data_IF_481124312073
#
_entry.id   IF_481124312073
#
_cell.length_a   1.000
_cell.length_b   1.000
_cell.length_c   1.000
_cell.angle_alpha   90.00
_cell.angle_beta   90.00
_cell.angle_gamma   90.00
#
_symmetry.space_group_name_H-M   'P 1'
#
loop_
_entity.id
_entity.type
_entity.pdbx_description
1 polymer ?
#
# COMPACT_ATOMS: atom_id res chain seq x y z
N UNK A 1 11.18 23.64 34.58
CA UNK A 1 9.85 22.79 34.94
C UNK A 1 10.04 21.58 34.12
N UNK A 2 10.11 20.28 35.10
CA UNK A 2 9.90 19.14 34.69
C UNK A 2 8.69 18.59 34.40
N UNK A 3 7.96 18.25 32.61
CA UNK A 3 6.97 17.51 32.74
C UNK A 3 7.35 16.22 32.20
N UNK A 4 7.37 15.45 33.48
CA UNK A 4 7.07 13.84 33.38
C UNK A 4 5.47 13.78 32.81
N UNK A 5 5.37 12.80 31.66
CA UNK A 5 3.79 12.31 31.32
C UNK A 5 3.78 12.93 29.97
N UNK A 6 4.75 12.18 28.86
CA UNK A 6 4.57 11.96 27.73
C UNK A 6 5.02 10.80 27.49
N UNK A 7 4.24 9.58 27.45
CA UNK A 7 4.76 8.44 26.64
C UNK A 7 5.36 8.53 24.90
N UNK A 8 4.85 10.02 24.54
CA UNK A 8 4.98 9.91 23.46
C UNK A 8 6.46 10.70 22.90
N UNK A 9 7.21 11.08 23.93
CA UNK A 9 8.46 11.38 24.13
C UNK A 9 9.64 9.99 23.81
N UNK A 10 8.97 9.37 24.63
CA UNK A 10 9.93 7.96 25.09
C UNK A 10 9.89 7.32 23.68
N UNK A 11 8.77 7.12 23.21
CA UNK A 11 8.35 6.37 22.12
C UNK A 11 9.09 7.12 20.92
N UNK A 12 9.13 8.18 20.32
CA UNK A 12 9.91 8.88 19.86
C UNK A 12 11.09 9.09 19.89
N UNK A 13 12.02 9.02 20.79
CA UNK A 13 13.36 8.61 21.33
C UNK A 13 13.79 7.22 20.55
N UNK A 14 12.80 5.71 20.85
CA UNK A 14 13.20 4.51 20.77
C UNK A 14 13.10 4.81 19.15
N UNK A 15 11.44 4.95 18.42
CA UNK A 15 11.80 5.51 17.05
C UNK A 15 13.19 5.62 16.44
N UNK A 16 13.81 6.75 16.46
CA UNK A 16 14.58 7.46 16.58
C UNK A 16 15.96 6.20 16.34
N UNK A 17 16.21 5.74 17.84
CA UNK A 17 16.84 4.94 18.09
C UNK A 17 17.07 3.17 17.47
N UNK A 18 15.93 2.75 17.26
CA UNK A 18 14.94 1.66 16.35
C UNK A 18 15.25 1.54 15.03
N UNK A 19 15.65 3.13 14.40
CA UNK A 19 15.59 3.50 13.18
C UNK A 19 17.34 3.39 12.65
N UNK A 20 18.17 3.88 13.84
CA UNK A 20 19.45 4.17 13.49
C UNK A 20 19.80 2.60 13.63
N UNK A 21 18.87 1.12 14.62
CA UNK A 21 19.51 -0.31 14.79
C UNK A 21 18.68 -0.84 13.31
N UNK A 22 18.07 -0.25 12.88
CA UNK A 22 17.48 -0.84 12.21
C UNK A 22 17.57 -0.42 10.29
N UNK A 23 18.80 0.87 10.30
CA UNK A 23 19.77 0.89 9.17
C UNK A 23 21.02 -0.01 9.49
N UNK A 24 21.00 -0.56 10.46
CA UNK A 24 22.60 -1.21 10.92
C UNK A 24 22.05 -2.90 11.40
N UNK A 25 20.79 -3.64 11.56
CA UNK A 25 21.26 -4.83 12.03
C UNK A 25 19.51 -5.42 12.41
N UNK A 26 19.49 -6.58 12.15
CA UNK A 26 18.49 -7.57 12.49
C UNK A 26 16.97 -7.44 12.84
N UNK A 27 16.17 -7.30 11.97
CA UNK A 27 14.73 -6.91 12.36
C UNK A 27 14.40 -9.09 12.59
N UNK A 28 13.76 -9.30 13.61
CA UNK A 28 13.66 -10.06 13.95
C UNK A 28 12.08 -11.33 13.10
N UNK A 29 12.19 -12.20 12.58
CA UNK A 29 10.97 -12.67 12.28
C UNK A 29 9.57 -12.35 12.59
N UNK A 30 9.81 -12.02 13.91
CA UNK A 30 8.38 -11.28 14.77
C UNK A 30 8.09 -10.38 14.43
N UNK A 31 9.12 -8.98 14.59
CA UNK A 31 8.98 -7.89 13.65
C UNK A 31 9.11 -7.57 12.67
N UNK A 32 9.32 -8.15 11.53
CA UNK A 32 8.60 -8.33 10.36
C UNK A 32 7.65 -8.86 10.12
N UNK A 33 7.01 -9.72 10.63
CA UNK A 33 5.70 -9.57 10.16
C UNK A 33 4.50 -9.36 10.92
N UNK A 34 5.19 -8.57 12.44
CA UNK A 34 4.56 -7.31 12.88
C UNK A 34 4.38 -6.52 11.63
N UNK A 35 5.71 -5.81 10.93
CA UNK A 35 6.08 -4.76 10.06
C UNK A 35 5.34 -5.06 8.26
N UNK A 36 5.20 -6.36 8.07
CA UNK A 36 4.08 -6.44 7.02
C UNK A 36 2.43 -6.39 7.00
N UNK A 37 2.23 -7.10 8.66
CA UNK A 37 0.99 -6.51 9.42
C UNK A 37 0.36 -5.61 9.11
N UNK A 38 1.30 -4.40 10.11
CA UNK A 38 1.53 -3.00 9.78
C UNK A 38 1.57 -2.41 8.65
N UNK A 39 2.24 -2.68 7.80
CA UNK A 39 2.56 -2.05 6.43
C UNK A 39 0.84 -2.52 5.35
N UNK A 40 0.19 -3.38 6.00
CA UNK A 40 -0.81 -4.13 5.21
C UNK A 40 -2.12 -3.21 6.07
N UNK A 41 -2.11 -2.95 7.09
CA UNK A 41 -2.79 -2.34 8.16
C UNK A 41 -2.89 -0.96 7.89
N UNK A 42 -1.88 -0.12 7.69
CA UNK A 42 -1.53 0.96 7.30
C UNK A 42 -1.75 1.27 5.92
N UNK A 43 -1.62 0.84 4.75
CA UNK A 43 -2.11 0.75 3.68
C UNK A 43 -3.36 1.26 3.03
N UNK A 44 -3.32 2.76 3.07
CA UNK A 44 -4.81 3.21 3.24
C UNK A 44 -5.33 3.16 1.75
N UNK A 45 -4.63 2.83 0.74
CA UNK A 45 -5.15 2.73 -0.89
C UNK A 45 -6.23 1.25 -0.20
N UNK A 46 -4.95 0.51 0.11
CA UNK A 46 -5.92 -0.73 0.36
C UNK A 46 -7.35 -0.96 1.37
N UNK A 47 -6.90 -0.31 2.57
CA UNK A 47 -8.30 0.04 3.49
C UNK A 47 -9.15 0.52 3.10
N UNK A 48 -8.81 1.67 2.01
CA UNK A 48 -9.72 1.89 1.14
C UNK A 48 -11.04 1.84 0.36
N UNK A 49 -10.02 1.02 -0.68
CA UNK A 49 -10.85 0.08 -1.20
C UNK A 49 -11.56 -0.98 -0.26
N UNK A 50 -11.28 -1.94 0.50
CA UNK A 50 -11.87 -2.57 1.91
C UNK A 50 -13.41 -1.70 2.50
N UNK A 51 -12.63 -0.95 2.62
CA UNK A 51 -13.75 0.18 2.98
C UNK A 51 -14.78 0.45 1.62
N UNK A 52 -14.65 0.22 0.37
CA UNK A 52 -15.55 0.63 -0.54
C UNK A 52 -16.46 -0.40 -0.43
N UNK A 53 -16.11 -1.04 -0.80
CA UNK A 53 -16.62 -3.07 -0.91
C UNK A 53 -17.46 -3.48 0.32
N UNK A 54 -16.79 -2.79 1.46
CA UNK A 54 -17.76 -3.21 2.26
C UNK A 54 -19.12 -2.33 2.67
N UNK A 55 -18.79 -1.19 1.92
CA UNK A 55 -19.74 0.08 1.93
C UNK A 55 -20.91 -0.35 0.77
N UNK A 56 -20.61 -0.85 -0.23
CA UNK A 56 -21.16 -1.67 -1.53
C UNK A 56 -22.55 -2.66 -0.98
N UNK A 57 -21.60 -3.85 -0.27
CA UNK A 57 -22.31 -4.65 0.48
C UNK A 57 -23.29 -4.71 1.88
N UNK A 58 -23.01 -3.47 2.83
CA UNK A 58 -23.66 -3.08 3.74
C UNK A 58 -24.85 -2.59 2.90
N UNK A 59 -24.87 -1.12 2.19
CA UNK A 59 -25.90 -1.31 1.35
C UNK A 59 -27.41 -1.91 0.97
N UNK A 60 -26.96 -3.00 0.64
CA UNK A 60 -28.20 -4.26 0.70
C UNK A 60 -28.56 -4.27 1.76
N UNK A 61 -27.74 -4.55 2.60
CA UNK A 61 -28.47 -5.54 4.32
C UNK A 61 -28.71 -4.51 5.58
N UNK A 62 -28.27 -3.11 5.66
CA UNK A 62 -28.44 -2.44 6.39
C UNK A 62 -28.92 -0.57 6.07
N UNK A 63 -29.23 -0.13 7.06
CA UNK A 63 -30.55 1.01 7.16
C UNK A 63 -29.76 2.54 6.48
N UNK A 64 -29.52 3.38 5.82
CA UNK A 64 -29.63 4.65 5.33
C UNK A 64 -28.62 4.91 6.95
N UNK A 65 -29.20 5.33 7.70
CA UNK A 65 -28.59 5.55 9.09
C UNK A 65 -27.33 5.41 9.54
N UNK A 66 -27.11 3.53 9.18
CA UNK A 66 -26.43 2.87 9.66
C UNK A 66 -24.91 2.89 8.93
N UNK A 67 -25.51 3.02 7.72
CA UNK A 67 -24.67 3.06 6.94
C UNK A 67 -23.61 4.89 6.78
N UNK A 68 -24.52 5.84 7.04
CA UNK A 68 -23.77 6.97 7.71
C UNK A 68 -23.01 6.68 8.91
N UNK A 69 -23.30 6.20 9.45
CA UNK A 69 -22.55 5.46 11.07
C UNK A 69 -21.14 5.25 10.93
N UNK A 70 -21.78 4.36 10.14
CA UNK A 70 -20.62 3.09 10.19
C UNK A 70 -19.11 4.03 8.94
N UNK A 71 -19.49 4.02 7.89
CA UNK A 71 -18.45 4.65 6.52
C UNK A 71 -18.31 5.79 6.11
N UNK A 72 -18.83 6.89 7.32
CA UNK A 72 -18.79 8.18 6.61
C UNK A 72 -18.31 8.88 8.04
N UNK A 73 -17.32 9.38 8.01
CA UNK A 73 -16.67 10.47 9.01
C UNK A 73 -17.47 11.44 9.39
N UNK A 74 -17.66 11.65 11.01
CA UNK A 74 -18.44 12.21 11.70
C UNK A 74 -19.23 13.22 11.69
N UNK A 75 -18.39 14.25 10.78
CA UNK A 75 -18.29 15.96 10.90
C UNK A 75 -18.83 15.93 8.92
N UNK A 76 -19.11 14.83 8.72
CA UNK A 76 -19.76 15.02 7.03
C UNK A 76 -21.30 15.81 6.93
N UNK A 77 -20.61 17.12 6.15
CA UNK A 77 -21.72 17.74 5.93
C UNK A 77 -22.69 17.65 4.44
N UNK A 78 -23.39 18.13 4.54
CA UNK A 78 -24.65 17.33 3.12
C UNK A 78 -23.84 17.76 2.26
N UNK A 79 -23.22 18.97 2.15
CA UNK A 79 -22.58 19.49 1.02
C UNK A 79 -21.35 18.41 0.20
N UNK A 80 -20.63 17.54 0.83
CA UNK A 80 -20.12 16.89 0.70
C UNK A 80 -20.32 15.49 -0.05
N UNK A 81 -21.49 15.37 0.17
CA UNK A 81 -22.61 14.19 -0.68
C UNK A 81 -23.34 14.35 -1.54
N UNK A 82 -23.09 13.93 -3.04
CA UNK A 82 -24.53 14.16 -3.98
C UNK A 82 -25.34 14.07 -3.70
N UNK A 83 -26.51 14.77 -3.70
CA UNK A 83 -28.11 14.81 -3.80
C UNK A 83 -28.35 13.73 -4.32
N UNK A 84 -27.93 12.97 -5.64
CA UNK A 84 -28.10 12.01 -6.26
C UNK A 84 -28.12 10.73 -5.36
N UNK A 85 -26.78 10.96 -4.84
CA UNK A 85 -26.31 9.60 -3.86
C UNK A 85 -27.48 9.97 -2.87
N UNK A 86 -27.93 10.68 -1.91
CA UNK A 86 -28.41 10.63 -1.13
C UNK A 86 -30.03 10.00 -1.54
N UNK A 87 -30.56 10.70 -2.77
CA UNK A 87 -31.77 9.62 -3.06
C UNK A 87 -31.80 8.59 -3.54
N UNK A 88 -30.65 7.99 -3.90
CA UNK A 88 -30.31 6.69 -4.36
C UNK A 88 -30.29 5.68 -2.88
N UNK A 89 -29.79 6.64 -2.05
CA UNK A 89 -29.46 5.69 -0.75
C UNK A 89 -30.68 5.81 -0.19
N UNK A 90 -31.66 6.65 0.10
CA UNK A 90 -33.31 6.38 0.39
C UNK A 90 -34.20 5.98 -0.03
N UNK A 91 -33.77 5.71 -1.51
CA UNK A 91 -34.47 4.90 -2.38
C UNK A 91 -34.42 3.43 -2.04
N UNK A 92 -33.11 2.41 -1.52
CA UNK A 92 -32.78 1.27 -0.69
C UNK A 92 -34.01 0.55 -0.26
N UNK A 93 -34.79 1.75 0.65
CA UNK A 93 -35.65 1.56 1.89
C UNK A 93 -36.72 0.67 1.06
N UNK A 94 -36.76 0.73 -0.43
CA UNK A 94 -38.07 0.40 -1.31
C UNK A 94 -38.11 -0.98 -1.97
N UNK A 95 -36.54 -1.11 -1.76
CA UNK A 95 -35.92 -2.28 -2.84
C UNK A 95 -35.45 -3.33 -2.08
N UNK A 96 -35.09 -4.72 -2.36
CA UNK A 96 -35.59 -5.86 -1.90
C UNK A 96 -34.26 -6.68 -2.96
N UNK A 97 -33.33 -7.95 -2.53
CA UNK A 97 -32.29 -8.49 -2.81
C UNK A 97 -31.32 -7.47 -3.50
N UNK A 98 -31.13 -6.66 -2.73
CA UNK A 98 -30.32 -5.47 -3.43
C UNK A 98 -28.63 -5.67 -3.26
N UNK A 99 -28.38 -6.27 -5.16
CA UNK A 99 -27.12 -6.91 -4.95
C UNK A 99 -25.95 -5.33 -5.85
N UNK A 100 -24.86 -5.08 -5.48
CA UNK A 100 -23.78 -4.28 -5.50
C UNK A 100 -22.87 -4.88 -6.39
N UNK A 101 -22.74 -5.09 -7.62
CA UNK A 101 -21.42 -5.46 -8.29
C UNK A 101 -20.75 -4.26 -8.38
N UNK A 102 -19.14 -4.54 -7.69
CA UNK A 102 -17.95 -3.46 -8.39
C UNK A 102 -17.23 -4.08 -9.93
N UNK A 103 -17.44 -3.68 -10.65
CA UNK A 103 -17.38 -3.63 -11.91
C UNK A 103 -15.54 -3.26 -12.28
N UNK A 104 -15.00 -1.99 -11.55
CA UNK A 104 -14.23 -1.14 -11.94
C UNK A 104 -13.69 -0.83 -10.45
N UNK A 105 -12.78 -0.33 -10.10
CA UNK A 105 -11.91 0.39 -9.15
C UNK A 105 -10.52 1.39 -9.98
N UNK A 106 -10.50 2.41 -9.67
CA UNK A 106 -9.35 2.67 -9.78
C UNK A 106 -9.06 4.20 -9.07
N UNK A 107 -7.74 4.34 -8.39
CA UNK A 107 -7.42 5.25 -7.48
C UNK A 107 -6.31 5.93 -7.63
N UNK A 108 -6.35 7.22 -7.17
CA UNK A 108 -5.24 8.09 -6.84
C UNK A 108 -4.99 8.72 -5.89
N UNK A 109 -3.41 8.98 -4.83
CA UNK A 109 -3.13 9.45 -3.72
C UNK A 109 -3.18 10.98 -4.20
N UNK A 110 -4.24 11.63 -3.16
CA UNK A 110 -4.00 13.08 -3.20
C UNK A 110 -3.09 13.49 -2.34
N UNK A 111 -2.41 12.96 -1.05
CA UNK A 111 -1.52 13.19 0.17
C UNK A 111 -1.66 11.83 0.48
N UNK A 112 -0.19 11.77 1.59
CA UNK A 112 -0.05 10.22 2.41
C UNK A 112 -1.23 9.86 3.08
N UNK A 113 -2.59 10.82 3.49
CA UNK A 113 -3.41 10.14 4.45
C UNK A 113 -4.97 10.08 3.21
N UNK A 114 -4.88 10.49 1.98
CA UNK A 114 -6.17 10.84 1.43
C UNK A 114 -5.95 10.35 -0.06
N UNK A 115 -6.70 9.72 0.00
CA UNK A 115 -7.11 9.07 -1.31
C UNK A 115 -8.48 9.02 -2.30
N UNK A 116 -8.31 9.32 -4.03
CA UNK A 116 -9.60 9.30 -4.12
C UNK A 116 -9.57 7.97 -5.05
N UNK A 117 -10.76 7.23 -4.93
CA UNK A 117 -11.33 6.04 -5.88
C UNK A 117 -12.39 6.68 -6.43
N UNK A 118 -12.26 5.93 -7.79
CA UNK A 118 -13.11 6.28 -8.93
C UNK A 118 -14.14 4.39 -9.08
N UNK A 119 -15.02 4.31 -8.72
CA UNK A 119 -16.02 2.66 -8.90
C UNK A 119 -16.86 3.04 -10.10
N UNK A 120 -16.85 2.06 -11.13
CA UNK A 120 -18.07 1.22 -11.34
C UNK A 120 -18.82 0.55 -11.24
N UNK A 121 -19.84 0.63 -10.60
CA UNK A 121 -20.95 -0.73 -9.97
C UNK A 121 -22.31 -0.98 -10.85
N UNK A 122 -22.40 -2.00 -10.59
CA UNK A 122 -23.74 -2.32 -11.50
C UNK A 122 -25.12 -2.79 -10.01
N UNK A 123 -25.77 -2.05 -9.78
CA UNK A 123 -26.73 -2.59 -8.84
C UNK A 123 -28.32 -3.25 -9.59
N UNK A 124 -28.65 -4.96 -8.98
CA UNK A 124 -29.53 -5.54 -8.87
C UNK A 124 -30.42 -5.37 -8.11
N UNK A 125 -31.92 -5.13 -8.09
CA UNK A 125 -32.66 -5.81 -7.42
C UNK A 125 -33.86 -5.23 -7.93
N UNK A 126 -34.36 -6.14 -6.41
CA UNK A 126 -36.56 -6.46 -7.02
C UNK A 126 -37.17 -5.11 -6.44
N UNK A 127 -37.85 -4.42 -6.74
CA UNK A 127 -39.05 -3.53 -6.21
C UNK A 127 -39.73 -3.83 -5.02
N UNK A 128 -39.71 -3.32 -3.99
CA UNK A 128 -41.10 -4.08 -2.75
C UNK A 128 -42.15 -3.74 -3.69
N UNK A 129 -43.33 -4.58 -3.01
CA UNK A 129 -44.57 -4.70 -3.22
C UNK A 129 -44.87 -3.59 -2.68
N UNK A 130 -45.97 -2.32 -3.51
CA UNK A 130 -46.47 -1.16 -3.68
C UNK A 130 -45.14 0.09 -4.68
N UNK A 131 -44.44 -0.49 -4.27
CA UNK A 131 -43.15 0.31 -5.43
C UNK A 131 -42.64 -0.02 -6.83
N UNK A 132 -43.61 -1.07 -7.67
CA UNK A 132 -43.46 -1.72 -8.70
C UNK A 132 -43.65 -0.06 -10.24
N UNK A 133 -44.31 0.68 -9.77
CA UNK A 133 -44.29 1.52 -10.63
C UNK A 133 -43.23 2.96 -10.17
N UNK A 134 -42.70 2.99 -9.14
CA UNK A 134 -41.90 3.79 -8.94
C UNK A 134 -40.97 4.14 -9.53
N UNK A 135 -40.83 5.69 -9.88
CA UNK A 135 -39.35 5.51 -10.91
C UNK A 135 -38.28 5.89 -9.97
N UNK A 136 -37.22 4.64 -9.41
CA UNK A 136 -35.92 5.08 -9.30
C UNK A 136 -34.87 5.77 -10.17
N UNK A 137 -34.02 6.51 -9.23
CA UNK A 137 -32.98 7.03 -9.56
C UNK A 137 -31.99 6.30 -10.52
N UNK A 138 -31.79 4.72 -9.86
CA UNK A 138 -31.59 4.10 -11.07
C UNK A 138 -32.43 3.18 -10.76
N UNK A 139 -32.37 2.40 -12.42
CA UNK A 139 -33.10 1.09 -12.42
C UNK A 139 -32.03 -0.25 -12.33
N UNK A 140 -32.69 -0.70 -12.27
CA UNK A 140 -31.83 -2.57 -11.94
C UNK A 140 -31.17 -2.93 -13.12
N UNK A 141 -30.22 -3.20 -13.05
CA UNK A 141 -28.70 -3.34 -14.25
C UNK A 141 -28.32 -2.18 -14.38
N UNK A 142 -28.48 -1.13 -13.82
CA UNK A 142 -27.74 -0.06 -14.27
C UNK A 142 -26.30 0.22 -13.84
N UNK A 143 -25.66 0.05 -14.91
CA UNK A 143 -23.96 0.53 -14.06
C UNK A 143 -23.93 1.90 -13.81
N UNK A 144 -23.73 2.77 -12.83
CA UNK A 144 -22.91 3.50 -11.75
C UNK A 144 -22.05 4.33 -11.66
N UNK A 145 -21.31 5.01 -11.77
CA UNK A 145 -19.99 5.89 -11.32
C UNK A 145 -19.84 6.58 -10.29
N UNK A 146 -18.84 6.21 -9.68
CA UNK A 146 -18.75 6.51 -8.09
C UNK A 146 -17.39 7.54 -7.80
N UNK A 147 -17.04 8.73 -7.52
CA UNK A 147 -15.79 9.14 -6.79
C UNK A 147 -16.03 9.25 -5.51
N UNK A 148 -15.37 8.37 -4.66
CA UNK A 148 -14.97 8.61 -3.10
C UNK A 148 -13.73 9.50 -2.50
N UNK A 149 -13.93 10.01 -1.39
CA UNK A 149 -12.73 10.96 -0.98
C UNK A 149 -12.91 9.80 0.34
N UNK A 150 -11.15 9.19 0.38
CA UNK A 150 -11.28 8.19 1.65
C UNK A 150 -10.09 8.97 2.14
N UNK A 151 -10.35 9.33 3.74
CA UNK A 151 -9.14 9.77 4.63
C UNK A 151 -8.74 8.66 5.70
N UNK A 152 -7.94 8.19 6.21
CA UNK A 152 -7.30 8.06 7.46
C UNK A 152 -7.66 8.94 8.28
N UNK A 153 -8.72 8.63 9.34
CA UNK A 153 -8.37 9.04 10.77
C UNK A 153 -7.78 8.49 12.01
N UNK A 154 -7.63 7.45 11.94
CA UNK A 154 -6.24 6.60 12.50
C UNK A 154 -5.60 5.50 11.82
N UNK A 155 -4.45 5.11 12.62
CA UNK A 155 -3.87 4.50 11.77
C UNK A 155 -4.02 3.14 11.38
N UNK A 156 -5.33 2.39 11.68
CA UNK A 156 -6.38 0.99 11.65
C UNK A 156 -7.27 1.55 10.54
N UNK A 157 -8.29 2.86 10.54
CA UNK A 157 -9.28 3.20 10.31
C UNK A 157 -9.53 4.12 9.51
N UNK A 158 -9.78 4.12 8.09
CA UNK A 158 -10.50 4.94 6.81
C UNK A 158 -11.86 5.00 6.69
N UNK A 159 -12.21 6.33 6.41
CA UNK A 159 -13.52 6.88 6.39
C UNK A 159 -14.09 7.61 4.99
N UNK A 160 -15.13 7.18 4.99
CA UNK A 160 -15.25 8.29 3.18
C UNK A 160 -15.73 9.81 3.83
N UNK A 161 -15.06 11.06 3.35
CA UNK A 161 -15.28 11.89 3.28
C UNK A 161 -16.05 12.56 2.60
N UNK A 162 -16.33 11.94 1.40
CA UNK A 162 -16.90 12.48 0.13
C UNK A 162 -17.21 11.54 -1.14
N UNK A 163 -18.30 11.66 -1.23
CA UNK A 163 -18.95 10.99 -2.57
C UNK A 163 -20.11 11.87 -3.59
N UNK A 164 -19.43 11.76 -4.72
CA UNK A 164 -20.21 11.71 -5.72
C UNK A 164 -20.83 11.05 -6.46
N UNK A 165 -22.00 10.84 -7.31
CA UNK A 165 -22.09 10.21 -8.41
C UNK A 165 -21.53 10.56 -9.57
N UNK A 166 -21.35 10.31 -10.70
CA UNK A 166 -20.81 10.38 -11.84
C UNK A 166 -21.80 10.28 -13.49
N UNK A 167 -22.54 10.79 -13.74
CA UNK A 167 -23.78 10.77 -14.51
C UNK A 167 -23.52 11.06 -15.93
N UNK A 168 -23.18 9.94 -16.63
CA UNK A 168 -23.20 10.03 -18.15
C UNK A 168 -23.98 10.87 -18.92
N UNK A 169 -25.02 11.34 -18.01
CA UNK A 169 -25.67 12.20 -18.84
C UNK A 169 -26.08 13.73 -18.56
N UNK A 170 -25.40 14.18 -17.50
CA UNK A 170 -25.22 15.50 -17.06
C UNK A 170 -23.95 15.24 -17.23
N UNK A 171 -23.10 16.31 -18.20
CA UNK A 171 -22.60 16.99 -18.19
C UNK A 171 -22.14 17.73 -16.68
N UNK A 172 -20.88 17.00 -16.20
CA UNK A 172 -20.09 17.74 -14.90
C UNK A 172 -20.34 19.33 -14.67
N UNK A 173 -21.24 19.07 -13.81
CA UNK A 173 -21.59 20.87 -13.48
C UNK A 173 -19.49 21.51 -12.93
N UNK A 174 -19.47 22.28 -13.87
CA UNK A 174 -18.11 23.23 -13.61
C UNK A 174 -17.52 22.92 -12.14
N UNK A 175 -18.21 23.52 -11.63
CA UNK A 175 -17.91 23.29 -9.72
C UNK A 175 -18.10 22.17 -9.45
N UNK A 176 -18.86 21.19 -9.68
CA UNK A 176 -18.87 19.79 -9.49
C UNK A 176 -17.56 18.88 -8.41
N UNK A 177 -17.30 18.49 -7.84
CA UNK A 177 -16.10 18.06 -7.01
C UNK A 177 -15.18 17.03 -7.88
N UNK A 178 -15.70 16.19 -9.10
CA UNK A 178 -15.61 15.49 -9.77
C UNK A 178 -15.26 16.15 -10.96
N UNK A 179 -15.56 17.21 -11.35
CA UNK A 179 -14.72 18.47 -12.73
C UNK A 179 -13.90 18.79 -11.93
N UNK A 180 -13.80 19.45 -10.93
CA UNK A 180 -12.59 20.10 -10.29
C UNK A 180 -11.45 18.65 -10.16
N UNK A 181 -11.48 17.75 -9.66
CA UNK A 181 -10.61 16.51 -9.42
C UNK A 181 -9.97 16.56 -10.78
N UNK A 182 -11.32 15.75 -12.14
CA UNK A 182 -10.10 15.77 -13.18
C UNK A 182 -9.54 16.42 -14.18
N UNK A 183 -9.46 18.31 -13.90
CA UNK A 183 -9.17 18.97 -14.26
C UNK A 183 -7.44 18.66 -13.59
N UNK A 184 -7.18 18.42 -12.66
CA UNK A 184 -6.10 18.70 -11.74
C UNK A 184 -5.31 17.35 -12.34
N UNK A 185 -5.76 15.98 -11.62
CA UNK A 185 -5.42 14.31 -12.50
C UNK A 185 -5.92 13.52 -13.19
N UNK A 186 -6.52 14.50 -14.80
CA UNK A 186 -7.20 13.96 -15.87
C UNK A 186 -8.26 12.72 -15.32
N UNK A 187 -8.45 12.21 -16.29
CA UNK A 187 -10.00 11.53 -16.44
C UNK A 187 -9.82 10.41 -15.59
N UNK A 188 -10.53 9.55 -15.01
CA UNK A 188 -10.34 8.02 -14.78
C UNK A 188 -9.90 7.06 -15.22
N UNK A 189 -9.90 6.93 -16.44
CA UNK A 189 -9.80 6.17 -17.46
C UNK A 189 -8.16 6.01 -17.48
N UNK A 190 -7.12 7.24 -16.60
CA UNK A 190 -6.02 7.17 -17.02
C UNK A 190 -5.01 7.42 -15.60
N UNK A 191 -6.42 6.76 -14.61
CA UNK A 191 -5.89 6.39 -13.69
C UNK A 191 -5.12 5.02 -13.53
N UNK A 192 -4.09 4.88 -12.82
CA UNK A 192 -3.65 3.77 -12.17
C UNK A 192 -4.71 2.36 -12.17
N UNK A 193 -4.68 1.48 -12.69
CA UNK A 193 -6.03 0.29 -12.20
C UNK A 193 -5.33 -0.59 -11.25
N UNK A 194 -5.69 -0.74 -10.19
CA UNK A 194 -5.18 -1.85 -8.94
C UNK A 194 -4.24 -1.52 -9.12
N UNK A 195 -3.11 -0.31 -8.67
CA UNK A 195 -1.58 0.03 -8.02
C UNK A 195 -2.02 -0.33 -6.70
N UNK A 196 -3.12 -1.55 -5.82
CA UNK A 196 -3.40 -1.86 -4.66
C UNK A 196 -1.58 -2.92 -4.49
N UNK A 197 -0.75 -2.49 -5.18
CA UNK A 197 0.61 -3.13 -4.78
C UNK A 197 0.96 -2.64 -3.54
N UNK A 198 0.81 -3.34 -2.32
CA UNK A 198 1.42 -3.72 -1.24
C UNK A 198 2.86 -4.99 -2.24
N UNK A 199 3.80 -4.21 -2.29
CA UNK A 199 4.88 -5.08 -2.31
C UNK A 199 4.98 -6.36 -1.80
N UNK A 200 4.30 -7.44 -1.51
CA UNK A 200 4.26 -8.29 -0.53
C UNK A 200 5.88 -8.94 -0.72
N UNK A 201 6.53 -7.97 -0.08
CA UNK A 201 8.09 -9.06 -0.07
C UNK A 201 7.97 -9.97 0.26
N UNK A 202 7.94 -11.06 -0.38
CA UNK A 202 8.32 -12.40 -0.03
C UNK A 202 8.72 -12.70 1.15
N UNK A 203 8.54 -13.31 1.84
CA UNK A 203 9.42 -13.56 2.88
C UNK A 203 11.19 -14.07 2.36
N UNK A 204 11.02 -14.82 1.07
CA UNK A 204 12.43 -15.03 0.94
C UNK A 204 13.26 -13.71 0.07
N UNK A 205 12.37 -12.55 -0.34
CA UNK A 205 12.68 -11.42 -0.74
C UNK A 205 13.45 -10.73 0.37
N UNK A 206 12.71 -10.84 1.41
CA UNK A 206 12.61 -10.03 2.83
C UNK A 206 14.34 -10.57 3.58
N UNK A 207 14.40 -11.80 3.22
CA UNK A 207 15.47 -12.32 3.64
C UNK A 207 16.79 -12.22 2.92
N UNK A 208 16.32 -12.32 1.90
CA UNK A 208 17.89 -11.80 0.53
C UNK A 208 18.06 -10.26 0.97
N UNK A 209 17.10 -9.30 1.05
CA UNK A 209 17.29 -7.97 1.42
C UNK A 209 18.07 -7.66 2.41
N UNK A 210 17.62 -8.46 3.94
CA UNK A 210 18.42 -8.85 5.03
C UNK A 210 19.91 -9.14 5.13
N UNK A 211 20.04 -10.17 4.24
CA UNK A 211 21.49 -10.29 3.95
C UNK A 211 22.06 -9.86 3.64
N UNK A 212 21.60 -8.72 2.55
CA UNK A 212 22.58 -7.91 1.40
C UNK A 212 23.07 -6.53 2.53
N UNK A 213 21.78 -6.30 3.21
CA UNK A 213 22.12 -5.04 4.03
C UNK A 213 22.71 -5.30 5.03
N UNK A 214 23.45 -6.08 5.34
CA UNK A 214 24.16 -6.45 6.19
C UNK A 214 25.49 -6.60 6.07
N UNK A 215 25.28 -7.45 4.90
CA UNK A 215 26.87 -7.60 4.07
C UNK A 215 27.52 -5.86 3.63
N UNK A 216 27.16 -5.28 3.60
CA UNK A 216 27.03 -4.01 2.94
C UNK A 216 27.40 -2.86 4.03
N UNK A 217 26.32 -3.18 5.31
CA UNK A 217 26.99 -2.59 6.46
C UNK A 217 28.44 -2.69 7.03
N UNK A 218 28.94 -4.25 6.93
CA UNK A 218 29.68 -4.74 7.12
C UNK A 218 31.00 -4.01 6.26
N UNK A 219 31.23 -4.55 5.06
CA UNK A 219 31.85 -3.89 4.09
C UNK A 219 32.05 -2.56 4.21
N UNK A 220 31.33 -1.81 4.51
CA UNK A 220 31.28 -0.14 4.49
C UNK A 220 32.31 -0.31 5.85
N UNK A 221 32.00 -1.07 6.82
CA UNK A 221 32.75 -0.31 8.02
C UNK A 221 34.20 -0.91 8.05
N UNK A 222 34.21 -2.37 7.06
CA UNK A 222 35.68 -2.90 7.29
C UNK A 222 36.36 -1.56 6.31
N UNK A 223 35.80 -1.30 5.40
CA UNK A 223 36.66 -0.16 4.06
C UNK A 223 36.97 1.11 4.84
N UNK A 224 35.63 1.65 6.11
CA UNK A 224 36.25 2.65 6.77
C UNK A 224 37.13 2.63 8.28
N UNK A 225 37.46 1.54 8.61
CA UNK A 225 38.48 0.83 9.66
C UNK A 225 40.23 0.99 8.65
N UNK A 226 39.64 0.57 7.42
CA UNK A 226 41.12 0.61 6.89
C UNK A 226 41.50 2.31 6.17
N UNK A 227 40.71 3.24 6.81
CA UNK A 227 40.79 4.11 6.51
C UNK A 227 40.58 4.73 4.84
N UNK A 228 40.06 4.03 4.06
CA UNK A 228 39.59 4.52 2.49
C UNK A 228 38.31 5.65 2.75
N UNK A 229 38.88 6.81 2.47
CA UNK A 229 38.17 7.80 1.99
C UNK A 229 36.91 7.92 1.26
N UNK A 230 36.78 6.74 0.58
CA UNK A 230 35.43 6.95 -0.40
C UNK A 230 34.84 5.04 0.11
N UNK A 231 34.26 4.58 0.21
CA UNK A 231 33.49 3.26 0.15
C UNK A 231 33.87 2.85 -1.24
N UNK A 232 34.21 1.86 -1.76
CA UNK A 232 34.23 1.65 -2.78
C UNK A 232 33.10 0.45 -3.46
N UNK A 233 32.18 0.23 -2.04
CA UNK A 233 31.13 -0.54 -2.44
C UNK A 233 30.06 0.62 -2.19
N UNK A 234 29.31 0.47 -3.49
CA UNK A 234 27.99 1.63 -3.06
C UNK A 234 27.07 1.09 -3.01
N UNK A 235 26.39 -0.18 -2.98
CA UNK A 235 25.33 -0.94 -2.53
C UNK A 235 25.36 -2.49 -3.10
N UNK A 236 24.80 -3.06 -1.83
CA UNK A 236 24.48 -4.70 -1.95
C UNK A 236 23.06 -4.35 -2.38
N UNK A 237 22.58 -5.43 -2.99
CA UNK A 237 21.00 -6.07 -3.66
C UNK A 237 20.81 -7.04 -3.14
N UNK A 238 20.16 -7.63 -2.40
CA UNK A 238 19.46 -8.88 -2.37
C UNK A 238 18.30 -9.50 -2.97
N UNK A 239 17.90 -10.39 -3.48
CA UNK A 239 16.64 -11.25 -4.28
C UNK A 239 16.58 -12.46 -4.09
N UNK A 240 15.54 -12.77 -4.13
CA UNK A 240 15.23 -14.34 -4.20
C UNK A 240 14.90 -15.12 -5.81
N UNK A 241 15.58 -15.73 -6.52
CA UNK A 241 14.80 -15.81 -7.46
C UNK A 241 15.17 -17.81 -7.64
N UNK A 242 14.63 -18.36 -8.28
CA UNK A 242 14.98 -20.22 -8.79
C UNK A 242 15.56 -20.64 -7.50
N UNK A 243 14.81 -20.44 -6.21
CA UNK A 243 15.59 -21.20 -4.87
C UNK A 243 16.82 -20.40 -4.31
N UNK A 244 17.73 -19.74 -5.11
CA UNK A 244 18.47 -19.14 -5.01
C UNK A 244 18.42 -17.68 -3.87
N UNK A 245 19.21 -17.35 -3.33
CA UNK A 245 19.53 -16.17 -2.87
C UNK A 245 20.01 -15.31 -3.39
N UNK A 246 20.51 -14.53 -4.25
CA UNK A 246 21.39 -13.34 -5.25
C UNK A 246 21.68 -12.27 -3.98
N UNK A 247 22.93 -12.29 -4.35
CA UNK A 247 23.62 -11.04 -3.78
C UNK A 247 24.44 -10.23 -4.96
N UNK A 248 23.61 -9.11 -5.55
CA UNK A 248 24.17 -8.32 -6.27
C UNK A 248 25.10 -7.26 -5.63
N UNK A 249 26.57 -7.14 -5.90
CA UNK A 249 27.37 -6.28 -5.18
C UNK A 249 27.62 -4.86 -6.66
N UNK A 250 27.55 -3.59 -6.23
CA UNK A 250 27.54 -2.25 -6.87
C UNK A 250 28.47 -1.81 -6.86
N UNK A 251 30.16 -1.60 -7.35
CA UNK A 251 31.02 -0.86 -7.26
C UNK A 251 30.91 0.04 -8.08
N UNK A 252 31.90 1.20 -7.17
CA UNK A 252 32.36 2.49 -8.24
C UNK A 252 33.35 2.49 -9.02
N UNK A 253 34.32 1.47 -9.07
CA UNK A 253 35.51 1.27 -9.29
C UNK A 253 35.97 0.03 -10.46
N UNK A 254 37.00 0.09 -11.07
CA UNK A 254 37.23 -0.87 -12.12
C UNK A 254 38.45 -2.22 -11.32
N UNK A 255 38.67 -1.79 -10.27
CA UNK A 255 39.82 -2.73 -10.37
C UNK A 255 39.74 -3.96 -9.00
N UNK A 256 38.90 -5.01 -9.35
CA UNK A 256 37.66 -5.53 -8.17
C UNK A 256 38.33 -7.34 -7.68
N UNK A 257 38.61 -7.92 -8.81
CA UNK A 257 39.04 -9.17 -8.95
C UNK A 257 39.73 -9.88 -7.66
N UNK A 258 40.65 -8.85 -6.49
CA UNK A 258 41.04 -9.47 -4.86
C UNK A 258 39.75 -9.32 -4.02
N UNK A 259 38.95 -8.19 -4.56
CA UNK A 259 37.97 -8.02 -3.41
C UNK A 259 36.84 -8.62 -3.77
N UNK A 260 36.72 -9.26 -4.89
CA UNK A 260 35.41 -10.25 -4.85
C UNK A 260 35.36 -11.32 -3.91
N UNK A 261 36.72 -11.88 -3.75
CA UNK A 261 36.80 -12.75 -3.41
C UNK A 261 36.61 -13.41 -2.01
N UNK A 262 36.90 -11.94 -1.12
CA UNK A 262 36.89 -11.87 0.20
C UNK A 262 35.43 -11.44 0.48
N UNK A 263 35.13 -10.79 -0.29
CA UNK A 263 33.61 -9.99 -0.17
C UNK A 263 32.42 -11.40 -0.37
N UNK A 264 33.16 -12.23 -1.21
CA UNK A 264 32.38 -13.72 -1.67
C UNK A 264 32.10 -14.73 -0.59
N UNK A 265 32.97 -14.73 0.40
CA UNK A 265 33.31 -15.59 1.44
C UNK A 265 32.86 -15.21 2.16
N UNK A 266 32.45 -13.73 2.74
CA UNK A 266 32.05 -12.77 4.15
C UNK A 266 30.34 -13.07 3.50
N UNK A 267 30.17 -12.77 2.72
CA UNK A 267 28.59 -12.80 1.96
C UNK A 267 28.36 -14.09 2.32
N UNK A 268 28.50 -15.37 1.82
CA UNK A 268 28.23 -16.83 2.24
C UNK A 268 28.10 -17.09 3.76
N UNK A 269 29.01 -16.37 4.20
CA UNK A 269 29.03 -16.37 5.81
C UNK A 269 27.56 -15.92 6.55
N UNK A 270 27.58 -14.39 6.22
CA UNK A 270 25.93 -13.68 6.79
C UNK A 270 25.14 -14.00 6.00
N UNK A 271 24.89 -14.46 4.73
CA UNK A 271 23.85 -15.42 4.21
C UNK A 271 23.59 -16.51 5.36
N UNK A 272 24.50 -17.65 5.64
CA UNK A 272 24.30 -18.39 6.30
C UNK A 272 23.69 -18.50 7.53
N UNK A 273 24.11 -17.25 8.12
CA UNK A 273 23.51 -16.82 9.83
C UNK A 273 22.34 -16.39 9.66
N UNK A 274 22.49 -15.55 8.84
CA UNK A 274 21.05 -14.87 8.28
C UNK A 274 20.07 -15.95 8.41
N UNK A 275 19.88 -17.00 7.52
CA UNK A 275 19.05 -18.36 7.13
C UNK A 275 18.98 -19.07 8.22
N UNK A 276 19.63 -18.99 9.17
CA UNK A 276 19.92 -19.56 10.43
C UNK A 276 18.62 -19.28 11.68
N UNK A 277 19.51 -17.83 11.32
CA UNK A 277 18.74 -16.74 12.51
C UNK A 277 17.03 -16.81 12.43
N UNK A 278 16.62 -17.10 11.10
CA UNK A 278 15.64 -17.11 10.60
C UNK A 278 14.60 -18.07 10.37
N UNK A 279 15.12 -19.29 10.65
CA UNK A 279 14.89 -20.63 10.53
C UNK A 279 14.81 -20.91 8.69
N UNK A 280 15.10 -20.15 7.64
CA UNK A 280 14.70 -20.30 6.23
C UNK A 280 15.47 -21.69 5.95
N UNK A 281 14.80 -22.34 5.51
CA UNK A 281 15.75 -23.81 5.09
C UNK A 281 15.17 -23.87 3.24
N UNK A 282 14.73 -22.64 2.80
CA UNK A 282 14.09 -23.01 1.35
C UNK A 282 14.91 -22.49 0.08
N UNK A 283 16.64 -21.94 0.84
CA UNK A 283 17.56 -21.67 -0.13
C UNK A 283 18.50 -22.88 0.04
N UNK A 284 18.79 -23.02 -1.65
CA UNK A 284 19.33 -24.07 -1.84
C UNK A 284 20.86 -23.69 -2.67
N UNK A 285 20.86 -22.13 -2.89
CA UNK A 285 21.85 -21.81 -3.31
C UNK A 285 22.31 -20.38 -2.96
N UNK A 286 23.36 -19.82 -2.64
CA UNK A 286 23.34 -18.25 -2.92
C UNK A 286 24.27 -17.61 -3.84
N UNK A 287 23.71 -16.95 -4.62
CA UNK A 287 24.91 -16.17 -6.08
C UNK A 287 25.29 -15.12 -5.69
N UNK A 288 26.49 -14.85 -6.04
CA UNK A 288 26.73 -13.53 -5.97
C UNK A 288 27.31 -12.70 -7.40
N UNK A 289 26.34 -11.73 -7.54
CA UNK A 289 27.26 -11.10 -8.66
C UNK A 289 27.32 -9.71 -8.24
N UNK A 290 28.44 -8.91 -9.28
CA UNK A 290 28.87 -8.12 -9.47
C UNK A 290 27.94 -7.11 -10.64
N UNK A 291 28.18 -5.73 -10.42
CA UNK A 291 27.31 -4.95 -11.85
C UNK A 291 28.68 -4.11 -11.98
N UNK A 292 29.07 -3.99 -13.07
CA UNK A 292 30.08 -3.09 -13.46
C UNK A 292 29.28 -1.83 -15.12
N UNK A 293 29.26 -0.75 -14.51
CA UNK A 293 29.37 -0.10 -15.92
C UNK A 293 27.99 -0.21 -16.72
N UNK A 294 27.06 -1.17 -16.19
CA UNK A 294 26.14 -1.64 -17.01
C UNK A 294 25.88 -2.87 -17.31
N UNK A 295 27.15 -3.96 -17.41
CA UNK A 295 26.97 -5.52 -17.41
C UNK A 295 27.01 -6.22 -15.76
N UNK A 296 26.43 -7.19 -16.19
CA UNK A 296 26.24 -7.80 -14.90
C UNK A 296 26.85 -9.22 -15.33
N UNK A 297 28.01 -9.39 -14.03
CA UNK A 297 28.43 -11.26 -14.33
C UNK A 297 28.27 -11.54 -13.08
N UNK A 298 28.06 -13.21 -12.96
CA UNK A 298 27.93 -13.60 -11.98
C UNK A 298 29.16 -14.53 -11.36
N UNK A 299 29.30 -14.98 -10.22
CA UNK A 299 30.45 -15.66 -9.99
C UNK A 299 29.80 -17.00 -9.06
N UNK A 300 29.87 -18.11 -9.21
CA UNK A 300 29.76 -19.23 -8.33
C UNK A 300 30.17 -19.84 -7.06
#
# INVERSE_FOLDING_TARGET
IRGKDTGVEISLIRYLRDLKILLMSGISYGDYNKRMLYRNVTNIAALGLKRIELFFEDLGAKKPEEIFAYHFAPQIFKKNISQKFITWLWESIMKLDIKNEILETRMIAKSESLYYFYCKVREEYTPKQGFQNFTFTTHSGDITEYIFEISSVSFFNVLVNRIEVISEAEKLDENSFARKLFRVYGEPSKWPVNDFYVETLAFKDFIAEQIAGRVQGKLVQDEMDKNVLVPSLTAVKGYFENGAINLLFIYKDQNMKQIEKNHSDFALNTAKEVCDLYKFKDCTEIKIGTLQGGMTSYTR
#
